data_IF_653654291973
#
_entry.id   IF_653654291973
#
_cell.length_a   1.000
_cell.length_b   1.000
_cell.length_c   1.000
_cell.angle_alpha   90.00
_cell.angle_beta   90.00
_cell.angle_gamma   90.00
#
_symmetry.space_group_name_H-M   'P 1'
#
loop_
_entity.id
_entity.type
_entity.pdbx_description
1 polymer ?
#
# COMPACT_ATOMS: atom_id res chain seq x y z
N UNK A 1 -0.78 -11.54 -13.81
CA UNK A 1 -0.24 -10.57 -13.07
C UNK A 1 -1.36 -9.31 -13.95
N UNK A 2 -2.30 -9.06 -12.92
CA UNK A 2 -3.06 -7.50 -13.58
C UNK A 2 -2.12 -6.35 -13.28
N UNK A 3 -2.66 -5.55 -14.13
CA UNK A 3 -1.66 -4.42 -14.37
C UNK A 3 -2.05 -3.07 -13.07
N UNK A 4 -1.38 -3.36 -12.15
CA UNK A 4 -1.04 -3.04 -10.96
C UNK A 4 -0.66 -1.62 -10.92
N UNK A 5 -0.42 -1.15 -12.17
CA UNK A 5 0.69 0.16 -12.39
C UNK A 5 -0.24 1.18 -13.35
N UNK A 6 -0.58 2.26 -12.90
CA UNK A 6 -0.95 3.44 -13.37
C UNK A 6 0.33 4.60 -14.07
N UNK A 7 0.01 5.29 -14.90
CA UNK A 7 0.62 6.24 -15.04
C UNK A 7 0.55 7.97 -14.43
N UNK A 8 1.53 8.46 -14.09
CA UNK A 8 0.86 9.81 -13.41
C UNK A 8 -0.31 10.19 -14.45
N UNK A 9 -0.52 10.31 -15.89
CA UNK A 9 -1.30 10.72 -16.36
C UNK A 9 -2.85 10.38 -16.45
N UNK A 10 -2.53 8.75 -15.71
CA UNK A 10 -4.03 8.30 -15.56
C UNK A 10 -4.43 8.89 -14.18
N UNK A 11 -3.25 8.89 -13.47
CA UNK A 11 -4.20 9.75 -11.87
C UNK A 11 -4.53 11.14 -12.09
N UNK A 12 -4.04 11.82 -13.01
CA UNK A 12 -4.76 13.47 -12.97
C UNK A 12 -5.87 13.01 -13.50
N UNK A 13 -6.01 12.35 -14.89
CA UNK A 13 -7.56 12.24 -14.90
C UNK A 13 -8.78 11.59 -13.92
N UNK A 14 -7.76 10.46 -13.17
CA UNK A 14 -9.02 10.22 -11.98
C UNK A 14 -9.26 11.23 -11.06
N UNK A 15 -8.36 12.06 -10.55
CA UNK A 15 -8.50 13.13 -9.86
C UNK A 15 -9.39 14.28 -10.90
N UNK A 16 -9.25 14.78 -11.54
CA UNK A 16 -10.28 15.13 -12.52
C UNK A 16 -11.53 15.91 -12.14
N UNK A 17 -11.42 17.01 -11.20
CA UNK A 17 -12.76 17.62 -10.67
C UNK A 17 -13.22 17.22 -9.15
N UNK A 18 -12.53 16.50 -8.81
CA UNK A 18 -11.94 16.63 -7.52
C UNK A 18 -11.12 18.32 -7.12
N UNK A 19 -11.60 18.92 -5.87
CA UNK A 19 -11.13 20.15 -5.76
C UNK A 19 -10.19 19.97 -5.33
N UNK A 20 -9.06 20.56 -5.21
CA UNK A 20 -7.61 20.55 -5.14
C UNK A 20 -7.76 20.81 -3.32
N UNK A 21 -8.29 21.50 -2.66
CA UNK A 21 -8.25 21.06 -1.37
C UNK A 21 -8.83 19.92 -0.39
N UNK A 22 -9.56 19.17 -1.71
CA UNK A 22 -10.01 18.24 -0.80
C UNK A 22 -8.72 16.96 -0.46
N UNK A 23 -8.86 16.14 1.10
CA UNK A 23 -7.96 15.54 1.67
C UNK A 23 -7.80 14.18 0.34
N UNK A 24 -6.49 13.87 0.19
CA UNK A 24 -6.27 12.54 -0.28
C UNK A 24 -5.85 11.43 0.71
N UNK A 25 -6.78 10.67 1.13
CA UNK A 25 -6.25 9.37 2.45
C UNK A 25 -6.46 8.12 1.93
N UNK A 26 -5.30 7.67 1.89
CA UNK A 26 -4.95 5.90 1.45
C UNK A 26 -5.52 5.15 2.83
N UNK A 27 -6.91 4.42 2.25
CA UNK A 27 -7.34 3.25 3.15
C UNK A 27 -6.12 1.90 3.27
N UNK A 28 -6.71 1.50 4.77
CA UNK A 28 -5.69 0.40 5.18
C UNK A 28 -4.76 1.28 6.34
N UNK A 29 -4.70 2.31 6.79
CA UNK A 29 -3.82 2.71 7.77
C UNK A 29 -2.54 3.51 7.18
N UNK A 30 -2.70 3.69 5.76
CA UNK A 30 -0.90 3.61 5.23
C UNK A 30 -1.14 5.23 5.26
N UNK A 31 0.17 5.74 5.62
CA UNK A 31 0.94 7.36 5.99
C UNK A 31 1.30 7.38 4.55
N UNK A 32 0.92 8.54 4.01
CA UNK A 32 1.27 8.80 2.94
C UNK A 32 3.40 9.42 3.69
N UNK A 33 4.16 9.02 3.03
CA UNK A 33 5.41 9.67 3.91
C UNK A 33 6.12 10.41 1.96
N UNK A 34 6.38 9.64 1.04
CA UNK A 34 7.02 11.02 0.02
C UNK A 34 6.86 10.09 -1.18
N UNK A 35 7.20 11.17 -1.83
CA UNK A 35 7.13 10.73 -3.49
C UNK A 35 8.41 10.87 -4.00
N UNK A 36 8.90 9.61 -5.14
CA UNK A 36 10.34 9.97 -5.05
C UNK A 36 10.36 9.61 -6.55
N UNK A 37 11.36 9.83 -7.35
CA UNK A 37 11.77 9.09 -8.81
C UNK A 37 12.78 8.17 -8.71
N UNK A 38 12.61 6.94 -9.43
CA UNK A 38 13.35 5.92 -9.97
C UNK A 38 13.91 5.72 -11.01
N UNK A 39 15.17 6.41 -11.34
CA UNK A 39 15.59 6.50 -12.97
C UNK A 39 14.47 7.42 -13.49
N UNK A 40 14.37 7.13 -14.92
CA UNK A 40 13.93 8.25 -16.08
C UNK A 40 12.13 8.25 -16.00
N UNK A 41 11.54 7.48 -15.44
CA UNK A 41 10.13 7.09 -16.11
C UNK A 41 9.39 6.21 -14.84
N UNK A 42 10.01 5.82 -14.03
CA UNK A 42 9.24 5.67 -12.43
C UNK A 42 9.34 6.30 -11.25
N UNK A 43 7.75 6.98 -10.98
CA UNK A 43 7.30 7.20 -9.68
C UNK A 43 6.83 6.50 -8.73
N UNK A 44 8.14 6.76 -7.44
CA UNK A 44 6.96 5.44 -6.58
C UNK A 44 6.49 6.95 -5.31
N UNK A 45 5.13 6.01 -4.96
CA UNK A 45 4.45 6.65 -3.82
C UNK A 45 5.28 6.17 -2.31
N UNK A 46 5.63 6.65 -1.37
CA UNK A 46 6.43 6.16 -0.52
C UNK A 46 5.52 5.77 0.64
N UNK A 47 4.91 5.11 1.63
CA UNK A 47 4.32 4.85 2.74
C UNK A 47 5.27 4.83 4.30
N UNK A 48 4.90 4.99 5.37
CA UNK A 48 5.63 4.81 6.52
C UNK A 48 5.75 3.88 7.40
N UNK A 49 4.71 3.01 6.98
CA UNK A 49 4.65 1.60 7.36
C UNK A 49 5.63 0.78 6.88
N UNK A 50 6.22 -0.33 7.91
CA UNK A 50 6.99 -1.50 7.96
C UNK A 50 6.24 -2.24 6.95
N UNK A 51 7.27 -2.83 5.69
CA UNK A 51 6.51 -3.57 4.90
C UNK A 51 6.69 -5.20 5.56
N UNK A 52 5.94 -6.10 5.48
CA UNK A 52 6.38 -7.55 5.86
C UNK A 52 7.13 -8.04 4.69
N UNK A 53 8.11 -9.03 5.13
CA UNK A 53 8.20 -9.84 3.98
C UNK A 53 7.56 -11.22 3.74
N UNK A 54 6.76 -11.18 2.69
CA UNK A 54 5.69 -12.57 2.58
C UNK A 54 6.87 -13.54 1.61
N UNK A 55 6.69 -14.87 2.36
CA UNK A 55 7.75 -16.14 2.10
C UNK A 55 6.94 -16.61 0.37
N UNK A 56 7.56 -17.31 -0.15
CA UNK A 56 6.73 -17.80 -1.38
C UNK A 56 5.80 -18.92 -1.40
N UNK A 57 5.81 -19.82 -0.03
CA UNK A 57 5.16 -20.60 0.67
C UNK A 57 3.74 -19.73 0.92
N UNK A 58 3.88 -18.63 1.48
CA UNK A 58 2.55 -17.95 2.18
C UNK A 58 1.70 -17.01 0.58
N UNK A 59 2.95 -16.75 -0.27
CA UNK A 59 2.06 -16.20 -1.59
C UNK A 59 1.31 -17.00 -2.32
N UNK A 60 1.87 -18.53 -2.47
CA UNK A 60 1.18 -19.20 -2.90
C UNK A 60 0.18 -20.07 -2.41
N UNK A 61 0.09 -20.07 -1.37
CA UNK A 61 -1.58 -20.50 -0.20
C UNK A 61 -2.02 -19.39 -0.28
N UNK A 62 -2.08 -17.94 -0.46
CA UNK A 62 -2.82 -16.58 0.16
C UNK A 62 -2.73 -15.82 -1.79
N UNK A 63 -2.93 -16.36 -2.71
CA UNK A 63 -2.80 -15.06 -4.06
C UNK A 63 -3.56 -14.06 -4.16
N UNK A 64 -4.43 -13.80 -3.54
CA UNK A 64 -4.92 -12.71 -2.93
C UNK A 64 -4.25 -11.53 -2.30
N UNK A 65 -3.61 -11.95 -1.40
CA UNK A 65 -2.43 -11.25 -0.58
C UNK A 65 -1.30 -10.52 -1.44
N UNK A 66 -1.52 -9.46 -1.80
CA UNK A 66 -0.37 -8.54 -2.64
C UNK A 66 0.49 -8.03 -1.76
N UNK A 67 0.46 -7.12 -0.10
CA UNK A 67 1.01 -6.74 0.27
C UNK A 67 0.94 -6.97 1.85
N UNK A 68 1.64 -6.63 2.71
CA UNK A 68 1.51 -6.99 3.53
C UNK A 68 2.35 -5.87 4.81
N UNK A 69 1.71 -5.18 5.58
CA UNK A 69 2.28 -4.05 6.05
C UNK A 69 2.40 -4.82 7.66
N UNK A 70 3.36 -4.22 8.63
CA UNK A 70 3.78 -4.70 10.35
C UNK A 70 2.88 -3.82 11.09
N UNK A 71 1.92 -4.02 11.94
CA UNK A 71 1.59 -2.97 13.06
C UNK A 71 2.63 -3.03 14.02
N UNK A 72 2.74 -1.75 14.37
CA UNK A 72 3.80 -0.88 15.61
C UNK A 72 2.48 -1.02 17.01
N UNK A 73 1.46 -1.56 16.70
CA UNK A 73 0.57 -1.93 17.80
C UNK A 73 0.85 -3.11 18.28
N UNK A 74 1.68 -3.54 18.78
CA UNK A 74 2.52 -4.44 19.94
C UNK A 74 1.02 -5.15 20.32
N UNK A 75 0.64 -6.83 19.96
CA UNK A 75 -0.26 -7.00 20.74
C UNK A 75 -1.17 -7.20 22.11
N UNK A 76 -1.89 -6.41 22.49
CA UNK A 76 -2.06 -6.19 24.19
C UNK A 76 -2.11 -8.20 24.86
N UNK A 77 -2.11 -8.28 25.57
CA UNK A 77 -2.12 -9.48 26.63
C UNK A 77 -3.11 -10.72 25.77
N UNK A 78 -3.23 -11.41 25.14
CA UNK A 78 -3.72 -12.14 24.19
C UNK A 78 -4.41 -12.10 22.81
N UNK A 79 -3.61 -11.07 22.32
CA UNK A 79 -3.93 -10.74 20.86
C UNK A 79 -2.80 -11.64 19.69
N UNK A 80 -3.32 -11.84 18.49
CA UNK A 80 -2.23 -12.65 17.77
C UNK A 80 -1.09 -11.56 17.63
N UNK A 81 0.20 -12.13 17.31
CA UNK A 81 1.54 -11.78 17.59
C UNK A 81 2.05 -10.73 16.81
N UNK A 82 0.96 -10.84 15.18
CA UNK A 82 1.59 -10.06 13.83
C UNK A 82 -0.19 -9.85 13.60
N UNK A 83 -0.50 -8.74 13.71
CA UNK A 83 -1.80 -8.22 12.65
C UNK A 83 -1.25 -8.17 11.19
N UNK A 84 -1.63 -8.58 10.05
CA UNK A 84 -1.47 -8.18 8.79
C UNK A 84 -2.52 -7.66 8.66
N UNK A 85 -2.58 -6.08 7.52
CA UNK A 85 -3.44 -5.71 7.23
C UNK A 85 -3.11 -6.54 5.78
N UNK A 86 -4.69 -6.68 5.28
CA UNK A 86 -4.49 -7.25 3.75
C UNK A 86 -5.56 -6.97 2.84
N UNK A 87 -5.23 -5.58 2.22
CA UNK A 87 -6.22 -5.42 0.90
C UNK A 87 -6.37 -6.64 -0.18
N UNK A 88 -7.68 -6.89 -0.26
CA UNK A 88 -8.32 -8.07 -0.80
C UNK A 88 -9.32 -7.19 -2.58
N UNK A 89 -9.04 -7.91 -3.07
CA UNK A 89 -9.66 -7.41 -4.53
C UNK A 89 -10.57 -8.62 -4.57
#
# INVERSE_FOLDING_TARGET
MSDQTFTVGELKRRLQGIPDDDILEFDGGLTFNRIKRRGDDLVVLEFAEPQAYLDEDFRKRNPHVQVAFVSDSGPEDGEPVWSVDVGIQ
#
